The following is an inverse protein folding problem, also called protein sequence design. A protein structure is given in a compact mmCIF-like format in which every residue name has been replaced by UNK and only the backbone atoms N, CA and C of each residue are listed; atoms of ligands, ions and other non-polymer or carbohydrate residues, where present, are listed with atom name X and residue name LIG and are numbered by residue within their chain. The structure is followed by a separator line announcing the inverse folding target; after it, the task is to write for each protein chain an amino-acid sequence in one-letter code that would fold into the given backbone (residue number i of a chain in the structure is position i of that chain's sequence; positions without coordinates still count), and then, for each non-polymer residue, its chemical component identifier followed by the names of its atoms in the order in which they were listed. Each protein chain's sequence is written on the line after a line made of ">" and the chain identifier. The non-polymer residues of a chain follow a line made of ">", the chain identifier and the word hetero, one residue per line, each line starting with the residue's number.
data_IF_229105705955
#
_entry.id   IF_229105705955
#
_cell.length_a   1.000
_cell.length_b   1.000
_cell.length_c   1.000
_cell.angle_alpha   90.00
_cell.angle_beta   90.00
_cell.angle_gamma   90.00
#
_symmetry.space_group_name_H-M   'P 1'
#
loop_
_entity.id
_entity.type
_entity.pdbx_description
1 polymer ?
#
# COMPACT_ATOMS: atom_id res chain seq x y z
N UNK A 1 -7.33 -29.81 -10.05
CA UNK A 1 -6.78 -30.77 -10.86
C UNK A 1 -7.01 -32.16 -10.16
N UNK A 2 -6.27 -33.39 -10.72
CA UNK A 2 -6.33 -34.24 -9.81
C UNK A 2 -5.08 -34.89 -9.99
N UNK A 3 -4.22 -35.33 -9.30
CA UNK A 3 -2.99 -36.55 -8.94
C UNK A 3 -2.92 -37.20 -8.13
N UNK A 4 -2.90 -38.68 -8.81
CA UNK A 4 -3.00 -39.56 -7.87
C UNK A 4 -4.72 -39.71 -7.45
N UNK A 5 -4.78 -39.62 -6.26
CA UNK A 5 -5.90 -39.86 -5.29
C UNK A 5 -6.41 -38.58 -4.62
N UNK A 6 -4.96 -37.68 -4.91
CA UNK A 6 -5.79 -36.23 -4.28
C UNK A 6 -6.15 -34.67 -5.64
N UNK A 7 -6.97 -34.37 -4.90
CA UNK A 7 -7.15 -33.02 -5.49
C UNK A 7 -6.04 -32.11 -5.32
N UNK A 8 -5.62 -31.74 -6.10
CA UNK A 8 -4.35 -30.54 -6.25
C UNK A 8 -5.29 -29.10 -6.69
N UNK A 9 -5.10 -28.41 -5.92
CA UNK A 9 -5.37 -26.95 -6.06
C UNK A 9 -4.09 -25.88 -6.35
N UNK A 10 -4.56 -24.70 -6.87
CA UNK A 10 -3.19 -23.87 -7.72
C UNK A 10 -3.68 -22.54 -7.44
N UNK A 11 -2.93 -21.60 -6.48
CA UNK A 11 -3.26 -20.44 -5.57
C UNK A 11 -2.13 -19.79 -6.49
N UNK A 12 -2.66 -18.36 -6.64
CA UNK A 12 -2.10 -17.15 -7.91
C UNK A 12 -1.57 -16.41 -6.32
N UNK A 13 -0.27 -15.51 -6.24
CA UNK A 13 -0.14 -14.54 -5.32
C UNK A 13 0.72 -13.59 -6.18
N UNK A 14 0.90 -12.54 -5.73
CA UNK A 14 1.63 -11.63 -6.39
C UNK A 14 1.13 -9.89 -5.89
N UNK A 15 1.97 -8.84 -6.18
CA UNK A 15 1.27 -7.47 -5.52
C UNK A 15 0.08 -7.17 -6.19
N UNK A 16 -0.62 -6.15 -5.73
CA UNK A 16 -1.98 -6.04 -6.49
C UNK A 16 -2.38 -5.67 -7.72
N UNK A 17 -1.10 -5.11 -7.85
CA UNK A 17 -1.07 -4.12 -9.36
C UNK A 17 -0.87 -5.85 -10.46
N UNK A 18 -0.09 -6.61 -10.22
CA UNK A 18 0.16 -7.48 -11.13
C UNK A 18 -1.16 -8.80 -11.14
N UNK A 19 -1.95 -8.64 -9.93
CA UNK A 19 -2.95 -9.17 -9.16
C UNK A 19 -4.04 -8.74 -10.63
N UNK A 20 -4.28 -7.24 -10.79
CA UNK A 20 -5.41 -6.61 -11.30
C UNK A 20 -5.23 -6.73 -12.77
N UNK A 21 -3.86 -7.03 -13.16
CA UNK A 21 -3.10 -6.75 -14.07
C UNK A 21 -3.70 -8.67 -15.33
N UNK A 22 -3.60 -9.34 -14.07
CA UNK A 22 -3.44 -11.52 -14.62
C UNK A 22 -5.16 -11.53 -14.70
N UNK A 23 -6.09 -10.43 -14.03
CA UNK A 23 -7.35 -10.70 -14.11
C UNK A 23 -8.48 -9.65 -15.15
N UNK A 24 -7.50 -8.96 -15.67
CA UNK A 24 -8.31 -7.56 -16.30
C UNK A 24 -8.70 -5.85 -15.67
N UNK A 25 -8.46 -6.22 -14.44
CA UNK A 25 -9.11 -4.90 -13.87
C UNK A 25 -7.82 -3.53 -13.81
N UNK A 26 -8.42 -2.67 -14.45
CA UNK A 26 -7.75 -1.58 -14.60
C UNK A 26 -7.05 -0.65 -13.34
N UNK A 27 -6.69 -1.53 -12.22
CA UNK A 27 -6.23 -1.31 -11.02
C UNK A 27 -7.23 -0.53 -9.89
N UNK A 28 -5.82 0.48 -9.00
CA UNK A 28 -6.75 1.19 -7.77
C UNK A 28 -6.90 1.98 -8.09
N UNK A 29 -7.40 2.38 -9.20
CA UNK A 29 -7.68 3.96 -9.53
C UNK A 29 -9.16 3.95 -9.54
N UNK A 30 -9.55 3.10 -10.25
CA UNK A 30 -10.33 2.81 -10.68
C UNK A 30 -11.89 3.05 -10.21
N UNK A 31 -13.16 2.93 -10.71
CA UNK A 31 -14.17 3.22 -10.06
C UNK A 31 -14.82 1.84 -8.97
N UNK A 32 -14.71 1.06 -9.61
CA UNK A 32 -14.75 -0.43 -9.03
C UNK A 32 -13.37 -0.83 -9.06
N UNK A 33 -12.30 -0.46 -7.69
CA UNK A 33 -10.81 -0.89 -7.71
C UNK A 33 -10.46 -2.37 -7.38
N UNK A 34 -11.72 -2.92 -6.73
CA UNK A 34 -11.52 -3.79 -5.71
C UNK A 34 -11.12 -5.26 -6.41
N UNK A 35 -10.27 -6.15 -6.95
CA UNK A 35 -10.06 -7.54 -7.34
C UNK A 35 -11.13 -8.32 -7.37
N UNK A 36 -11.84 -8.35 -5.69
CA UNK A 36 -12.75 -9.42 -5.46
C UNK A 36 -14.05 -8.85 -5.37
N UNK A 37 -14.77 -7.68 -5.32
CA UNK A 37 -15.82 -7.66 -5.70
C UNK A 37 -16.20 -6.55 -6.38
N UNK A 38 -17.06 -5.93 -6.57
CA UNK A 38 -18.11 -4.52 -7.61
C UNK A 38 -17.95 -3.42 -6.35
N UNK A 39 -17.62 -3.51 -5.18
CA UNK A 39 -17.26 -1.97 -4.50
C UNK A 39 -16.82 -0.95 -5.66
N UNK A 40 -17.42 0.13 -4.98
CA UNK A 40 -17.47 1.42 -5.55
C UNK A 40 -16.23 1.62 -4.68
N UNK A 41 -15.69 2.63 -4.77
CA UNK A 41 -15.02 3.47 -3.82
C UNK A 41 -15.95 3.92 -3.19
N UNK A 42 -17.10 4.73 -3.08
CA UNK A 42 -18.27 5.21 -2.55
C UNK A 42 -18.43 4.37 -1.39
N UNK A 43 -19.01 3.07 -1.92
CA UNK A 43 -18.91 1.76 -1.26
C UNK A 43 -18.39 1.52 -0.24
N UNK A 44 -16.72 1.73 -0.42
CA UNK A 44 -15.78 1.00 0.73
C UNK A 44 -15.56 2.47 1.61
N UNK A 45 -15.92 3.50 1.61
CA UNK A 45 -16.10 4.70 2.46
C UNK A 45 -17.07 4.17 3.78
N UNK A 46 -18.34 3.89 2.86
CA UNK A 46 -19.39 3.82 4.26
C UNK A 46 -19.40 2.59 5.60
N UNK A 47 -19.78 2.83 6.14
CA UNK A 47 -19.88 1.34 7.62
C UNK A 47 -21.02 0.54 6.80
N UNK A 48 -21.50 0.91 6.10
CA UNK A 48 -22.89 -0.11 4.83
C UNK A 48 -22.01 -0.96 3.58
N UNK A 49 -20.43 -1.04 3.62
CA UNK A 49 -20.47 -2.15 3.38
C UNK A 49 -19.94 -3.07 3.98
N UNK A 50 -21.40 -3.35 3.99
CA UNK A 50 -22.07 -4.62 4.80
C UNK A 50 -22.86 -4.72 4.45
N UNK A 51 -23.63 -4.09 3.16
CA UNK A 51 -24.70 -4.17 2.69
C UNK A 51 -24.79 -5.88 1.51
N UNK A 52 -26.04 -6.23 1.60
CA UNK A 52 -26.32 -7.53 0.86
C UNK A 52 -25.96 -7.04 -1.07
N UNK A 53 -25.40 -6.09 -1.37
CA UNK A 53 -25.95 -5.70 -2.52
C UNK A 53 -24.50 -5.63 -3.41
N UNK A 54 -23.56 -5.86 -2.52
CA UNK A 54 -21.69 -6.06 -3.36
C UNK A 54 -21.64 -7.29 -4.12
N UNK A 55 -21.66 -7.42 -4.84
CA UNK A 55 -21.39 -8.53 -5.64
C UNK A 55 -20.32 -9.04 -5.79
N UNK A 56 -20.04 -10.21 -5.20
CA UNK A 56 -18.21 -10.73 -5.03
C UNK A 56 -18.71 -11.01 -6.88
N UNK A 57 -16.93 -10.65 -7.37
CA UNK A 57 -16.39 -11.08 -8.54
C UNK A 57 -16.22 -12.76 -9.10
N UNK A 58 -16.59 -13.47 -9.93
CA UNK A 58 -16.26 -14.50 -10.75
C UNK A 58 -15.45 -14.41 -11.95
N UNK A 59 -14.72 -15.41 -12.21
CA UNK A 59 -14.49 -15.44 -13.85
C UNK A 59 -15.48 -15.06 -14.87
N UNK A 60 -16.55 -15.94 -14.59
CA UNK A 60 -17.55 -15.49 -15.69
C UNK A 60 -18.55 -14.37 -15.84
N UNK A 61 -18.13 -13.80 -14.56
CA UNK A 61 -18.66 -12.03 -14.54
C UNK A 61 -17.13 -11.44 -15.18
N UNK A 62 -16.07 -11.69 -15.15
CA UNK A 62 -15.44 -10.58 -15.87
C UNK A 62 -15.12 -11.03 -17.18
N UNK A 63 -15.25 -12.23 -17.69
CA UNK A 63 -15.67 -12.35 -18.90
C UNK A 63 -16.86 -11.82 -19.55
N UNK A 64 -17.54 -11.83 -18.85
CA UNK A 64 -19.20 -10.83 -19.79
C UNK A 64 -18.51 -9.45 -19.54
N UNK A 65 -17.99 -9.06 -18.61
CA UNK A 65 -17.97 -7.59 -18.12
C UNK A 65 -17.08 -7.03 -19.84
N UNK A 66 -15.36 -8.35 -19.37
CA UNK A 66 -15.16 -7.72 -20.94
C UNK A 66 -15.63 -7.75 -22.23
N UNK A 67 -16.34 -8.82 -22.61
CA UNK A 67 -17.05 -8.69 -23.83
C UNK A 67 -17.40 -7.83 -23.85
N UNK A 68 -18.70 -7.10 -23.12
CA UNK A 68 -19.28 -5.93 -23.25
C UNK A 68 -18.85 -4.60 -23.38
N UNK A 69 -17.29 -4.90 -22.43
CA UNK A 69 -16.77 -3.50 -22.73
C UNK A 69 -15.86 -3.56 -24.06
N UNK A 70 -15.90 -4.34 -24.87
CA UNK A 70 -14.91 -5.04 -26.23
C UNK A 70 -16.06 -4.20 -27.11
N UNK A 71 -17.28 -5.24 -27.00
CA UNK A 71 -19.05 -4.72 -27.98
C UNK A 71 -18.75 -2.94 -27.95
N UNK A 72 -18.47 -2.35 -26.72
CA UNK A 72 -19.19 -0.78 -25.90
C UNK A 72 -17.54 0.04 -27.22
N UNK A 73 -16.72 -0.54 -27.58
CA UNK A 73 -15.68 0.13 -28.24
C UNK A 73 -14.69 0.14 -27.18
N UNK A 74 -14.49 -0.37 -26.46
CA UNK A 74 -13.20 -0.33 -25.50
C UNK A 74 -12.27 0.40 -24.90
N UNK A 75 -12.98 1.64 -25.09
CA UNK A 75 -12.57 2.75 -24.27
C UNK A 75 -11.99 2.84 -22.68
N UNK A 76 -11.25 3.19 -21.86
CA UNK A 76 -10.88 3.57 -20.99
C UNK A 76 -11.33 4.18 -19.77
N UNK A 77 -11.80 5.07 -20.81
CA UNK A 77 -13.02 6.25 -20.29
C UNK A 77 -14.43 5.54 -19.65
N UNK A 78 -14.44 4.88 -20.32
CA UNK A 78 -16.00 3.67 -20.22
C UNK A 78 -15.69 2.73 -19.52
N UNK A 79 -14.55 2.26 -18.64
CA UNK A 79 -14.31 1.33 -18.18
C UNK A 79 -15.05 0.79 -16.84
N UNK A 80 -15.49 2.29 -16.22
CA UNK A 80 -16.36 2.61 -14.95
C UNK A 80 -17.20 1.72 -14.91
N UNK A 81 -18.32 1.48 -16.28
CA UNK A 81 -19.20 1.00 -16.70
C UNK A 81 -19.01 -0.62 -16.49
N UNK A 82 -18.37 -1.18 -17.24
CA UNK A 82 -17.98 -2.13 -17.34
C UNK A 82 -16.99 -3.15 -15.76
N UNK A 83 -17.72 -2.45 -14.60
CA UNK A 83 -17.09 -2.59 -13.08
C UNK A 83 -15.57 -2.86 -13.58
N UNK A 84 -14.84 -1.50 -13.95
CA UNK A 84 -13.17 -1.53 -14.78
C UNK A 84 -12.29 -2.67 -15.07
N UNK A 85 -13.30 -3.88 -16.06
CA UNK A 85 -13.03 -4.92 -16.74
C UNK A 85 -12.46 -4.33 -17.86
N UNK A 86 -11.17 -4.36 -18.26
CA UNK A 86 -10.42 -4.20 -18.94
C UNK A 86 -9.71 -4.79 -20.25
N UNK A 87 -9.45 -6.16 -19.76
CA UNK A 87 -8.62 -7.10 -20.73
C UNK A 87 -9.34 -8.48 -20.25
N UNK A 88 -8.96 -9.38 -21.11
CA UNK A 88 -9.40 -10.65 -20.44
C UNK A 88 -8.86 -11.40 -19.51
N UNK A 89 -9.09 -11.95 -18.54
CA UNK A 89 -8.76 -12.51 -17.45
C UNK A 89 -7.49 -13.93 -18.31
N UNK A 90 -6.16 -13.51 -17.66
CA UNK A 90 -4.97 -14.13 -18.27
C UNK A 90 -5.01 -15.70 -17.65
N UNK A 91 -5.84 -16.18 -16.43
CA UNK A 91 -5.61 -17.32 -15.81
C UNK A 91 -7.01 -17.93 -15.15
N UNK A 92 -7.00 -19.30 -15.79
CA UNK A 92 -8.70 -19.59 -15.43
C UNK A 92 -8.50 -20.50 -13.84
N UNK A 93 -8.13 -19.50 -13.34
CA UNK A 93 -8.02 -19.76 -11.63
C UNK A 93 -8.89 -18.68 -11.44
N UNK A 94 -10.12 -19.59 -10.21
CA UNK A 94 -11.23 -18.18 -9.74
C UNK A 94 -10.72 -17.65 -8.82
N UNK A 95 -11.02 -16.73 -8.59
CA UNK A 95 -10.60 -15.73 -7.61
C UNK A 95 -10.80 -16.08 -6.24
N UNK A 96 -11.69 -17.09 -5.56
CA UNK A 96 -10.83 -17.37 -4.23
C UNK A 96 -9.50 -18.13 -3.96
N UNK A 97 -9.17 -18.66 -5.63
CA UNK A 97 -7.95 -19.36 -5.32
C UNK A 97 -6.93 -17.88 -5.49
N UNK A 98 -6.89 -16.82 -5.87
CA UNK A 98 -6.13 -15.79 -5.23
C UNK A 98 -6.27 -15.46 -4.49
N UNK A 99 -4.74 -15.64 -3.80
CA UNK A 99 -3.97 -15.04 -2.27
C UNK A 99 -4.07 -13.65 -2.04
N UNK A 100 -4.92 -13.04 -0.76
CA UNK A 100 -4.80 -11.11 -0.87
C UNK A 100 -2.95 -11.71 -0.61
N UNK A 101 -2.62 -10.04 -1.06
CA UNK A 101 -1.80 -9.90 -1.00
C UNK A 101 -1.19 -9.16 0.28
N UNK A 102 -0.93 -10.45 1.47
CA UNK A 102 -0.85 -10.17 2.66
C UNK A 102 0.08 -8.95 2.76
N UNK A 103 1.26 -8.84 2.17
CA UNK A 103 2.69 -8.14 2.76
C UNK A 103 2.28 -6.51 1.93
N UNK A 104 2.06 -6.63 0.77
CA UNK A 104 1.83 -5.48 0.18
C UNK A 104 0.51 -4.44 0.77
N UNK A 105 -0.59 -5.03 1.54
CA UNK A 105 -1.81 -4.71 2.16
C UNK A 105 -0.96 -4.18 3.44
N UNK A 106 -0.22 -4.72 4.23
CA UNK A 106 0.45 -4.62 5.51
C UNK A 106 1.49 -2.97 4.99
N UNK A 107 2.30 -3.39 4.15
CA UNK A 107 3.09 -2.33 3.59
C UNK A 107 2.02 -0.76 3.88
N UNK A 108 0.90 -0.76 2.76
CA UNK A 108 0.19 -0.15 2.06
C UNK A 108 -0.54 0.68 3.38
N UNK A 109 -1.38 -0.03 4.02
CA UNK A 109 -2.52 0.56 5.37
C UNK A 109 -1.44 0.92 6.36
N UNK A 110 0.16 0.35 6.55
CA UNK A 110 0.65 1.01 7.44
C UNK A 110 1.52 2.31 6.96
N UNK A 111 1.85 2.74 5.79
CA UNK A 111 2.37 3.83 5.11
C UNK A 111 0.86 4.69 5.17
N UNK A 112 -0.11 4.47 4.81
CA UNK A 112 -0.77 5.34 4.70
C UNK A 112 -1.57 5.61 6.50
N UNK A 113 -1.29 4.92 7.27
CA UNK A 113 -1.62 5.57 8.80
C UNK A 113 -0.47 6.56 9.01
N UNK A 114 0.75 6.44 8.97
CA UNK A 114 1.85 6.36 9.22
C UNK A 114 2.32 8.31 8.16
N UNK A 115 1.61 8.05 7.13
CA UNK A 115 1.50 9.36 6.38
C UNK A 115 0.74 10.56 6.99
N UNK A 116 -0.63 10.09 7.63
CA UNK A 116 -1.46 10.62 8.15
C UNK A 116 -0.89 10.82 9.34
N UNK A 117 0.05 10.40 10.20
CA UNK A 117 0.81 10.60 11.40
C UNK A 117 1.68 12.00 11.13
N UNK A 118 2.10 11.87 10.19
CA UNK A 118 3.36 12.53 9.66
C UNK A 118 3.15 13.76 9.25
N UNK A 119 1.45 14.06 8.79
CA UNK A 119 0.90 15.29 8.48
C UNK A 119 0.37 16.14 9.19
N UNK A 120 -0.05 15.39 10.41
CA UNK A 120 -1.16 15.99 11.23
C UNK A 120 0.81 16.72 12.50
N UNK A 121 1.91 16.02 12.43
CA UNK A 121 2.50 16.34 13.11
C UNK A 121 3.60 17.45 12.57
N UNK A 122 3.66 17.40 11.30
CA UNK A 122 3.87 18.57 10.28
C UNK A 122 3.20 19.73 10.62
N UNK A 123 1.52 19.61 10.41
CA UNK A 123 0.71 20.71 11.32
C UNK A 123 0.76 21.10 12.62
N UNK A 124 1.41 20.27 13.42
CA UNK A 124 2.06 20.53 14.69
C UNK A 124 3.43 21.66 15.11
N UNK A 125 4.45 21.11 14.15
CA UNK A 125 5.73 21.93 13.85
C UNK A 125 5.07 23.09 13.47
N UNK A 126 3.90 23.51 12.46
CA UNK A 126 3.74 25.06 12.10
C UNK A 126 3.35 25.65 13.38
N UNK A 127 2.44 25.08 14.21
CA UNK A 127 1.98 25.43 15.25
C UNK A 127 3.24 25.64 16.61
N UNK A 128 3.84 24.68 16.54
CA UNK A 128 5.25 25.16 17.47
C UNK A 128 6.21 26.20 16.57
N UNK A 129 6.47 26.51 15.46
CA UNK A 129 7.07 27.67 14.69
C UNK A 129 5.91 28.87 15.06
N UNK A 130 5.02 28.79 15.32
CA UNK A 130 4.36 30.34 15.60
C UNK A 130 3.98 30.52 17.14
N UNK A 131 4.20 29.55 18.06
CA UNK A 131 4.36 29.78 19.41
C UNK A 131 5.81 30.48 19.99
N UNK A 132 6.36 29.46 18.81
CA UNK A 132 8.42 30.43 18.93
C UNK A 132 8.47 32.07 18.60
N UNK A 133 7.93 32.36 17.62
CA UNK A 133 7.78 33.07 17.38
C UNK A 133 7.07 34.03 18.36
N UNK A 134 6.28 34.20 18.81
CA UNK A 134 4.95 34.56 20.16
C UNK A 134 5.94 34.62 21.58
N UNK A 135 7.16 33.79 21.76
CA UNK A 135 8.28 33.41 22.52
C UNK A 135 8.83 35.11 22.60
N UNK A 136 9.79 35.12 21.39
CA UNK A 136 10.74 35.73 20.79
C UNK A 136 10.22 37.64 20.61
N UNK A 137 8.92 38.17 20.66
CA UNK A 137 8.76 39.38 20.21
C UNK A 137 7.67 39.66 21.29
N UNK A 138 7.36 39.02 22.76
CA UNK A 138 6.68 39.73 23.52
C UNK A 138 5.01 40.36 23.05
N UNK A 139 4.25 39.59 22.19
CA UNK A 139 3.09 40.17 21.60
C UNK A 139 1.77 39.36 22.09
N UNK A 140 1.23 39.62 23.54
CA UNK A 140 -0.66 39.57 23.67
C UNK A 140 -1.56 40.00 22.70
N UNK A 141 -1.28 39.43 21.05
CA UNK A 141 -3.29 39.47 20.67
C UNK A 141 -3.24 38.55 19.26
N UNK A 142 -4.12 37.96 19.46
CA UNK A 142 -5.07 37.46 17.81
C UNK A 142 -4.24 37.22 16.85
N UNK A 143 -4.51 35.77 16.28
CA UNK A 143 -4.06 35.57 15.09
C UNK A 143 -3.37 36.65 13.88
N UNK A 144 -2.21 36.85 13.96
CA UNK A 144 -2.15 37.35 12.61
C UNK A 144 -2.59 37.25 10.85
N UNK A 145 -3.24 38.05 10.37
CA UNK A 145 -3.59 37.61 8.87
C UNK A 145 -2.74 36.86 7.91
N UNK A 146 -1.16 36.90 8.21
CA UNK A 146 -0.09 36.32 7.52
C UNK A 146 -0.24 34.70 7.96
N UNK A 147 -0.77 34.45 9.42
CA UNK A 147 -1.12 32.99 9.67
C UNK A 147 -1.99 32.59 8.59
N UNK A 148 -2.90 32.90 9.11
CA UNK A 148 -3.93 32.58 8.33
C UNK A 148 -4.13 32.33 6.51
N UNK A 149 -3.22 32.89 6.07
CA UNK A 149 -2.75 32.78 5.06
C UNK A 149 -1.94 31.59 4.66
N UNK A 150 -0.75 31.18 5.38
CA UNK A 150 -0.01 30.36 5.66
C UNK A 150 -0.63 29.18 6.12
N UNK A 151 -1.46 29.04 7.00
CA UNK A 151 -2.33 27.46 6.84
C UNK A 151 -3.16 27.16 5.63
N UNK A 152 -3.72 28.55 5.09
CA UNK A 152 -4.66 27.80 4.15
C UNK A 152 -3.03 27.77 2.68
N UNK A 153 -2.46 28.27 2.58
CA UNK A 153 -1.46 27.83 1.31
C UNK A 153 -0.84 26.05 1.21
N UNK A 154 -0.36 26.15 2.81
CA UNK A 154 -0.09 24.51 3.25
C UNK A 154 -1.34 23.61 2.73
N UNK A 155 -2.40 23.93 3.11
CA UNK A 155 -3.35 22.96 2.99
C UNK A 155 -3.74 22.86 0.85
N UNK A 156 -3.13 24.03 0.28
CA UNK A 156 -3.03 23.98 -0.91
C UNK A 156 -1.74 22.95 -1.13
N UNK A 157 -0.70 23.36 -0.84
CA UNK A 157 0.25 22.73 -0.96
C UNK A 157 0.17 20.80 -1.29
N UNK A 158 -0.52 20.71 0.18
CA UNK A 158 -0.44 19.40 0.24
C UNK A 158 -1.97 18.70 -0.68
N UNK A 159 -2.95 19.10 -0.94
CA UNK A 159 -3.94 18.88 -1.78
C UNK A 159 -3.35 18.66 -3.08
N UNK A 160 -2.13 19.53 -3.85
CA UNK A 160 -1.65 19.28 -5.28
C UNK A 160 -0.59 17.88 -5.02
N UNK A 161 0.11 18.00 -4.39
CA UNK A 161 0.80 16.87 -3.79
C UNK A 161 0.28 15.55 -4.06
N UNK A 162 -0.61 15.90 -3.50
CA UNK A 162 -2.06 14.62 -3.12
C UNK A 162 -2.62 13.73 -4.91
N UNK A 163 -2.82 15.35 -6.00
CA UNK A 163 -3.37 15.33 -6.53
C UNK A 163 -2.30 15.00 -7.44
N UNK A 164 -1.12 15.08 -7.48
CA UNK A 164 -0.08 15.12 -8.52
C UNK A 164 0.24 13.31 -8.55
N UNK A 165 0.83 12.44 -7.44
CA UNK A 165 0.50 11.40 -6.56
C UNK A 165 -0.35 10.60 -7.50
N UNK A 166 -1.85 10.87 -7.49
CA UNK A 166 -2.62 10.29 -8.15
C UNK A 166 -2.87 10.41 -9.59
N UNK A 167 -2.29 11.10 -10.23
CA UNK A 167 -1.70 11.26 -11.59
C UNK A 167 -0.88 10.39 -11.87
N UNK A 168 -0.08 10.33 -11.10
CA UNK A 168 1.01 9.52 -11.28
C UNK A 168 1.02 8.18 -11.64
N UNK A 169 0.03 7.54 -10.52
CA UNK A 169 -0.44 6.51 -10.06
C UNK A 169 -1.34 6.17 -11.38
N UNK A 170 -2.28 6.39 -11.70
CA UNK A 170 -3.21 6.26 -13.01
C UNK A 170 -2.72 6.25 -14.54
N UNK A 171 -1.06 7.16 -14.47
CA UNK A 171 -0.67 7.11 -15.84
C UNK A 171 0.43 5.71 -15.74
N UNK A 172 0.88 5.25 -14.39
CA UNK A 172 1.57 3.69 -14.40
C UNK A 172 0.37 3.10 -14.96
N UNK A 173 -0.94 2.59 -14.23
CA UNK A 173 -1.69 1.41 -14.47
C UNK A 173 -1.93 1.35 -16.03
N UNK A 174 -2.53 3.08 -16.58
CA UNK A 174 -2.41 3.06 -18.30
C UNK A 174 -1.34 1.84 -18.96
N UNK A 175 0.01 2.75 -18.63
CA UNK A 175 1.23 2.22 -19.55
C UNK A 175 1.17 0.14 -19.33
N UNK A 176 0.90 -0.21 -18.11
CA UNK A 176 0.68 -1.86 -17.82
C UNK A 176 -0.39 -2.61 -18.40
N UNK A 177 -1.75 -2.29 -18.96
CA UNK A 177 -3.23 -2.07 -19.32
C UNK A 177 -2.06 -2.48 -20.61
N UNK A 178 -1.54 -1.06 -21.00
CA UNK A 178 -1.64 -0.84 -22.76
C UNK A 178 -0.50 -2.28 -23.01
N UNK A 179 0.55 -2.71 -22.08
CA UNK A 179 1.55 -3.04 -22.56
C UNK A 179 0.83 -4.83 -22.93
N UNK A 180 -0.12 -5.32 -21.69
CA UNK A 180 -0.71 -6.56 -21.15
C UNK A 180 -1.36 -6.74 -22.49
N UNK A 181 -2.12 -5.57 -23.13
CA UNK A 181 -2.95 -6.03 -24.09
C UNK A 181 -2.30 -6.22 -25.25
N UNK A 182 -1.42 -5.58 -25.66
CA UNK A 182 -0.14 -5.78 -26.52
C UNK A 182 0.38 -7.03 -26.56
N UNK A 183 0.66 -7.87 -25.18
CA UNK A 183 1.13 -9.40 -25.14
C UNK A 183 -0.41 -10.50 -25.28
N UNK A 184 -1.25 -10.10 -25.19
CA UNK A 184 -2.46 -10.91 -25.36
C UNK A 184 -2.92 -10.61 -26.37
N UNK A 185 -2.42 -9.90 -27.57
CA UNK A 185 -2.99 -9.73 -28.89
C UNK A 185 -1.66 -9.47 -29.75
N UNK A 186 -0.64 -10.19 -29.23
CA UNK A 186 0.35 -10.77 -30.13
C UNK A 186 0.69 -11.29 -31.51
N UNK A 187 -0.54 -11.94 -32.16
CA UNK A 187 -1.01 -12.95 -33.28
C UNK A 187 -1.80 -11.43 -34.00
N UNK A 188 -2.36 -10.59 -33.40
CA UNK A 188 -3.22 -10.02 -35.05
C UNK A 188 -2.09 -8.45 -34.72
N UNK A 189 -1.30 -7.96 -35.99
CA UNK A 189 -1.18 -6.50 -35.60
C UNK A 189 -1.50 -5.68 -36.15
N UNK A 190 -2.27 -5.48 -34.91
CA UNK A 190 -2.91 -4.15 -34.89
C UNK A 190 -2.12 -3.76 -33.45
N UNK A 191 -1.82 -2.05 -33.42
CA UNK A 191 -0.78 -1.64 -32.89
C UNK A 191 -1.77 -0.96 -31.44
N UNK A 192 -2.44 -2.38 -30.50
CA UNK A 192 -2.62 -2.03 -29.50
C UNK A 192 -2.44 -1.03 -28.24
N UNK A 193 -1.34 -0.62 -28.96
CA UNK A 193 -0.76 0.50 -27.70
C UNK A 193 -1.14 1.48 -28.20
N UNK A 194 -1.83 1.99 -29.61
CA UNK A 194 -2.09 3.45 -29.93
C UNK A 194 -3.34 3.60 -29.70
N UNK A 195 -4.55 2.68 -28.96
CA UNK A 195 -5.56 2.86 -28.05
C UNK A 195 -5.53 3.70 -27.05
N UNK A 196 -4.26 4.02 -26.35
CA UNK A 196 -4.27 4.06 -25.27
C UNK A 196 -2.97 5.84 -25.10
N UNK A 197 -2.88 6.02 -26.33
CA UNK A 197 -1.56 7.31 -26.49
C UNK A 197 -2.71 8.60 -25.93
N UNK A 198 -3.62 8.82 -26.55
CA UNK A 198 -4.74 9.69 -26.22
C UNK A 198 -4.73 10.12 -24.99
N UNK A 199 -5.09 9.10 -23.71
CA UNK A 199 -5.39 9.31 -22.53
C UNK A 199 -4.02 9.15 -21.80
N UNK A 200 -2.95 8.98 -22.04
CA UNK A 200 -1.51 8.87 -21.66
C UNK A 200 -1.13 10.68 -21.45
N UNK A 201 -1.34 10.92 -23.20
CA UNK A 201 -1.09 12.26 -23.39
C UNK A 201 -2.20 13.82 -22.52
N UNK A 202 -3.31 13.15 -22.27
CA UNK A 202 -4.17 13.77 -21.52
C UNK A 202 -3.83 13.97 -19.85
N UNK A 203 -3.52 12.91 -19.56
CA UNK A 203 -2.80 12.69 -17.91
C UNK A 203 -1.86 13.85 -17.65
N UNK A 204 -0.63 13.40 -18.77
CA UNK A 204 0.78 13.91 -18.52
C UNK A 204 0.19 15.47 -18.73
N UNK A 205 -0.30 16.05 -19.32
CA UNK A 205 -0.87 17.51 -19.50
C UNK A 205 -1.29 18.62 -18.06
N UNK A 206 -2.38 17.19 -17.45
CA UNK A 206 -2.85 17.86 -16.55
C UNK A 206 -1.83 17.78 -15.22
N UNK A 207 -0.51 16.69 -14.87
CA UNK A 207 0.15 16.61 -13.92
C UNK A 207 0.93 17.81 -14.18
N UNK A 208 1.53 18.44 -15.65
CA UNK A 208 2.05 19.01 -16.11
C UNK A 208 1.93 20.11 -15.62
N UNK A 209 0.46 20.52 -15.60
CA UNK A 209 -0.03 21.76 -14.63
C UNK A 209 -0.31 21.87 -13.18
N UNK A 210 -0.45 20.75 -13.15
CA UNK A 210 -0.29 20.53 -11.30
C UNK A 210 0.91 20.78 -10.61
N UNK A 211 2.10 20.34 -11.59
CA UNK A 211 3.17 20.06 -10.60
C UNK A 211 3.80 21.69 -11.16
N UNK A 212 3.57 22.67 -12.15
CA UNK A 212 3.87 23.94 -12.11
C UNK A 212 3.39 24.56 -11.09
N UNK A 213 1.73 24.76 -10.75
CA UNK A 213 1.41 25.29 -9.62
C UNK A 213 2.18 25.46 -8.37
N UNK A 214 2.27 23.65 -7.87
CA UNK A 214 3.15 23.53 -6.61
C UNK A 214 4.60 23.86 -6.68
N UNK A 215 5.28 23.67 -7.88
CA UNK A 215 6.44 24.69 -7.63
C UNK A 215 6.61 26.26 -7.46
N UNK A 216 5.22 26.53 -8.38
CA UNK A 216 5.02 28.32 -7.91
C UNK A 216 5.24 28.71 -6.39
N UNK A 217 3.74 27.73 -5.67
CA UNK A 217 3.62 28.03 -4.47
C UNK A 217 4.86 27.53 -3.56
N UNK A 218 5.90 26.50 -4.14
CA UNK A 218 6.57 26.17 -2.54
C UNK A 218 7.62 27.12 -2.77
N UNK A 219 7.83 28.15 -3.73
CA UNK A 219 8.59 28.91 -4.13
C UNK A 219 8.43 30.41 -3.39
N UNK A 220 7.31 29.84 -2.61
CA UNK A 220 6.71 31.10 -2.34
C UNK A 220 6.90 31.99 -0.51
N UNK A 221 7.37 30.65 0.01
CA UNK A 221 7.06 30.78 1.61
C UNK A 221 7.43 29.36 2.30
N UNK A 222 8.25 29.65 3.43
CA UNK A 222 7.99 28.71 4.96
C UNK A 222 7.71 27.06 5.06
N UNK A 223 8.88 26.66 5.27
CA UNK A 223 9.07 24.83 5.78
C UNK A 223 8.49 23.92 5.41
N UNK A 224 9.42 23.22 4.25
CA UNK A 224 9.24 22.00 3.36
C UNK A 224 8.26 20.62 4.59
N UNK A 225 7.51 20.08 4.80
CA UNK A 225 6.81 18.56 5.12
C UNK A 225 8.59 17.68 4.78
N UNK A 226 8.67 17.60 6.90
CA UNK A 226 10.18 16.94 6.60
C UNK A 226 11.26 17.60 7.79
N UNK A 227 10.78 19.09 7.59
CA UNK A 227 12.16 20.23 7.77
C UNK A 227 11.78 20.70 9.20
N UNK A 228 10.59 20.76 10.21
CA UNK A 228 10.31 20.76 11.36
C UNK A 228 10.44 20.07 12.51
N UNK A 229 10.82 20.61 13.83
CA UNK A 229 11.60 19.51 14.87
C UNK A 229 10.64 18.34 14.92
N UNK A 230 9.49 18.32 14.92
CA UNK A 230 8.87 16.75 15.45
C UNK A 230 9.08 15.94 14.10
N UNK A 231 8.80 16.31 12.97
CA UNK A 231 9.09 15.80 11.81
C UNK A 231 10.37 14.96 11.67
N UNK A 232 11.51 15.76 12.01
CA UNK A 232 12.75 15.37 12.33
C UNK A 232 12.73 14.06 13.12
N UNK A 233 11.98 14.67 14.64
CA UNK A 233 11.45 13.54 15.44
C UNK A 233 11.35 12.27 15.10
N UNK A 234 10.46 12.25 14.31
CA UNK A 234 10.04 10.86 13.41
C UNK A 234 11.04 10.25 13.34
N UNK A 235 11.69 10.88 11.77
CA UNK A 235 12.86 10.27 11.78
C UNK A 235 13.96 9.56 12.64
N UNK A 236 14.29 10.86 13.59
CA UNK A 236 15.36 9.97 14.41
C UNK A 236 14.61 9.17 14.97
N UNK A 237 13.51 8.82 15.37
CA UNK A 237 13.27 7.57 16.31
C UNK A 237 13.10 6.49 15.07
N UNK A 238 12.92 6.56 14.35
CA UNK A 238 12.69 5.79 12.77
C UNK A 238 14.50 5.37 12.85
N UNK A 239 15.25 5.89 12.31
CA UNK A 239 16.82 5.69 12.50
C UNK A 239 17.19 5.16 13.97
N UNK A 240 17.25 5.52 15.08
CA UNK A 240 17.38 5.18 16.11
C UNK A 240 17.04 3.21 16.48
N UNK A 241 15.46 3.01 16.15
CA UNK A 241 14.98 1.80 15.52
C UNK A 241 15.06 1.10 14.28
N UNK A 242 16.41 1.64 13.35
CA UNK A 242 17.16 0.88 12.19
C UNK A 242 16.22 0.61 11.32
N UNK A 243 15.00 1.49 11.16
CA UNK A 243 13.75 1.51 10.16
C UNK A 243 14.30 2.47 9.38
N UNK A 244 14.26 2.54 7.75
CA UNK A 244 14.93 2.82 6.72
C UNK A 244 13.95 2.98 6.02
N UNK A 245 13.34 4.52 5.76
CA UNK A 245 12.48 4.56 4.30
C UNK A 245 13.25 4.56 3.12
N UNK A 246 12.54 3.72 2.29
CA UNK A 246 13.28 4.26 0.92
C UNK A 246 12.92 5.63 0.28
N UNK A 247 14.03 5.66 -0.36
CA UNK A 247 14.61 7.25 -1.10
C UNK A 247 13.45 7.20 -2.17
N UNK A 248 13.48 5.93 -2.61
CA UNK A 248 12.75 6.05 -3.89
C UNK A 248 11.31 5.33 -4.03
N UNK A 249 10.27 6.13 -4.59
CA UNK A 249 8.89 5.91 -4.57
C UNK A 249 8.01 6.54 -3.20
N UNK A 250 7.99 7.61 -2.51
CA UNK A 250 7.11 8.08 -1.95
C UNK A 250 7.80 7.48 -0.22
N UNK A 251 8.71 7.74 -0.09
CA UNK A 251 9.36 6.72 1.54
C UNK A 251 8.70 5.52 1.84
N UNK A 252 8.61 4.79 1.06
CA UNK A 252 8.27 3.36 1.45
C UNK A 252 8.83 2.30 2.07
N UNK A 253 8.10 1.69 3.13
CA UNK A 253 8.91 0.80 4.07
C UNK A 253 8.97 -0.73 3.68
N UNK A 254 10.10 -1.36 4.32
CA UNK A 254 9.83 -2.78 3.60
C UNK A 254 9.16 -3.58 5.07
N UNK A 255 8.83 -4.61 4.74
CA UNK A 255 7.67 -5.50 5.72
C UNK A 255 8.70 -5.95 7.09
N UNK A 256 9.83 -6.13 7.13
CA UNK A 256 10.66 -6.24 8.36
C UNK A 256 10.73 -4.78 8.91
N UNK A 257 10.32 -3.70 8.38
CA UNK A 257 10.22 -2.45 9.01
C UNK A 257 9.13 -2.21 9.92
N UNK A 258 7.83 -2.81 8.63
CA UNK A 258 6.51 -2.40 9.32
C UNK A 258 6.09 -3.86 10.29
N UNK A 259 7.06 -5.11 10.50
CA UNK A 259 6.74 -5.80 11.17
C UNK A 259 7.36 -4.91 12.96
N UNK A 260 8.52 -4.35 12.71
CA UNK A 260 9.26 -4.11 14.00
C UNK A 260 8.44 -2.81 14.49
N UNK A 261 7.45 -2.25 13.50
CA UNK A 261 6.97 -0.57 13.77
C UNK A 261 6.15 -0.95 14.16
N UNK A 262 4.78 -1.98 14.62
CA UNK A 262 3.50 -2.45 14.88
C UNK A 262 4.02 -3.22 16.14
N UNK A 263 4.88 -3.55 17.05
CA UNK A 263 5.43 -3.51 17.98
C UNK A 263 5.51 -3.10 19.31
N UNK A 264 4.16 -3.20 20.35
CA UNK A 264 4.45 -2.20 21.26
C UNK A 264 5.51 -1.31 21.92
N UNK A 265 6.45 -1.42 21.90
CA UNK A 265 7.54 -0.85 22.13
C UNK A 265 7.84 0.26 21.34
N UNK A 266 7.97 -0.12 19.60
CA UNK A 266 8.52 0.85 18.69
C UNK A 266 6.98 1.87 18.54
N UNK A 267 5.72 1.33 18.63
CA UNK A 267 4.62 2.61 18.62
C UNK A 267 4.55 3.20 19.54
N UNK A 268 5.33 3.04 20.47
CA UNK A 268 5.17 3.82 21.69
C UNK A 268 6.15 4.82 22.10
N UNK A 269 7.19 4.25 21.52
CA UNK A 269 8.88 5.47 20.91
C UNK A 269 8.27 6.11 20.21
N UNK A 270 7.89 5.77 19.01
CA UNK A 270 7.33 7.05 17.89
C UNK A 270 6.20 8.02 18.58
N UNK A 271 5.30 7.25 19.05
CA UNK A 271 4.08 8.34 19.07
C UNK A 271 4.58 9.28 20.34
N UNK A 272 4.92 8.88 21.59
CA UNK A 272 5.45 9.50 22.81
C UNK A 272 6.51 10.52 22.68
N UNK A 273 7.63 10.25 21.22
CA UNK A 273 9.00 11.08 21.36
C UNK A 273 8.37 12.49 20.56
N UNK A 274 7.25 12.64 20.33
CA UNK A 274 6.75 14.28 19.61
C UNK A 274 6.23 14.83 21.58
N UNK A 275 5.37 14.60 22.17
CA UNK A 275 4.87 15.55 23.01
C UNK A 275 6.17 15.72 23.92
N UNK A 276 7.01 14.75 24.04
CA UNK A 276 8.67 14.63 24.40
C UNK A 276 9.31 16.07 24.26
N UNK A 277 9.23 15.85 23.16
CA UNK A 277 10.26 16.73 22.10
C UNK A 277 9.44 18.25 22.46
N UNK A 278 7.98 18.34 22.66
CA UNK A 278 7.43 19.58 22.85
C UNK A 278 7.68 20.45 24.01
N UNK A 279 7.28 19.35 25.31
CA UNK A 279 7.55 19.62 26.84
C UNK A 279 9.26 19.71 26.78
N UNK A 280 10.23 19.42 26.53
CA UNK A 280 11.78 19.75 26.01
C UNK A 280 12.33 21.22 26.07
N UNK A 281 10.80 21.91 25.12
CA UNK A 281 11.09 22.90 24.65
C UNK A 281 10.61 23.89 25.85
N UNK A 282 10.32 23.51 26.75
CA UNK A 282 9.76 24.20 27.71
C UNK A 282 8.05 25.01 27.31
N UNK A 283 7.61 24.39 26.11
CA UNK A 283 6.41 24.69 26.01
C UNK A 283 5.50 23.53 26.71
N UNK A 284 5.52 23.35 28.36
CA UNK A 284 4.56 22.13 28.75
C UNK A 284 3.10 23.07 29.30
N UNK A 285 2.12 22.78 29.35
CA UNK A 285 1.32 23.34 29.20
C UNK A 285 0.27 24.18 28.34
N UNK A 286 1.08 24.22 27.76
CA UNK A 286 0.84 25.38 26.42
C UNK A 286 -0.56 24.15 25.47
N UNK A 287 -1.30 25.10 24.62
CA UNK A 287 -1.74 24.13 23.42
C UNK A 287 -1.17 23.57 22.56
N UNK A 288 -0.50 23.65 22.27
CA UNK A 288 0.75 23.13 21.07
C UNK A 288 1.14 21.76 21.71
N UNK A 289 1.29 21.98 23.12
CA UNK A 289 1.71 20.15 24.16
C UNK A 289 0.66 19.88 23.81
N UNK A 290 -0.62 20.56 24.54
CA UNK A 290 -1.98 19.48 24.60
C UNK A 290 -2.14 18.89 23.03
N UNK A 291 -1.84 19.65 22.30
CA UNK A 291 -2.57 19.09 20.81
C UNK A 291 -0.92 18.21 20.66
N UNK A 292 -0.01 17.72 20.62
CA UNK A 292 1.02 16.94 20.50
C UNK A 292 0.26 15.57 21.22
N UNK A 293 0.34 15.69 22.31
CA UNK A 293 -0.39 14.62 23.57
C UNK A 293 -1.87 14.35 22.54
N UNK A 294 -2.65 14.89 22.19
CA UNK A 294 -3.74 14.13 21.53
C UNK A 294 -3.33 13.36 20.38
N UNK A 295 -2.86 14.24 19.30
CA UNK A 295 -2.07 13.32 18.15
C UNK A 295 -1.08 12.22 18.31
N UNK A 296 -0.33 12.33 19.61
CA UNK A 296 -0.16 10.99 20.26
C UNK A 296 -0.67 10.01 20.33
N UNK A 297 -1.97 10.21 21.20
CA UNK A 297 -2.80 9.02 22.23
C UNK A 297 -3.15 8.84 20.51
N UNK A 298 -4.14 9.32 19.88
CA UNK A 298 -4.63 8.81 18.66
C UNK A 298 -4.01 7.68 17.59
N UNK A 299 -2.43 8.85 17.04
CA UNK A 299 -2.09 7.58 16.31
C UNK A 299 -1.53 5.96 16.93
N UNK A 300 -1.16 6.19 18.49
CA UNK A 300 -0.61 5.09 19.04
C UNK A 300 -1.96 3.96 19.28
N UNK A 301 -3.29 4.59 19.31
CA UNK A 301 -4.68 3.66 19.54
C UNK A 301 -4.72 3.07 18.22
N UNK A 302 -4.68 4.14 17.38
CA UNK A 302 -4.44 3.47 15.54
C UNK A 302 -3.96 2.46 14.88
N UNK A 303 -2.59 2.51 15.50
CA UNK A 303 -1.42 1.68 15.31
C UNK A 303 -1.85 0.13 15.82
N UNK A 304 -2.06 0.47 16.92
CA UNK A 304 -2.29 -0.28 17.93
C UNK A 304 -3.47 -1.54 17.75
N UNK A 305 -4.56 -1.06 17.16
CA UNK A 305 -5.87 -1.71 16.59
C UNK A 305 -5.10 -2.40 15.34
N UNK A 306 -4.43 -1.92 14.05
CA UNK A 306 -3.98 -2.20 13.35
C UNK A 306 -2.86 -3.50 13.40
N UNK A 307 -1.86 -3.32 14.76
CA UNK A 307 -1.02 -4.34 14.95
C UNK A 307 -1.72 -5.83 15.71
N UNK A 308 -3.31 -5.23 16.23
CA UNK A 308 -3.69 -6.52 16.18
C UNK A 308 -4.21 -7.72 15.55
N UNK A 309 -4.23 -6.71 14.49
CA UNK A 309 -5.06 -7.49 13.21
C UNK A 309 -3.74 -8.24 12.31
N UNK A 310 -2.69 -7.52 12.48
CA UNK A 310 -1.64 -7.98 11.48
C UNK A 310 -0.72 -8.93 12.49
N UNK A 311 -0.69 -9.47 13.39
CA UNK A 311 0.09 -10.58 13.87
C UNK A 311 -0.95 -11.77 13.71
N UNK A 312 -2.34 -11.96 13.45
CA UNK A 312 -2.93 -12.75 13.56
C UNK A 312 -3.07 -13.16 12.13
N UNK A 313 -3.27 -12.03 10.79
CA UNK A 313 -3.74 -11.86 9.59
C UNK A 313 -2.66 -12.65 8.74
N UNK A 314 -1.17 -11.83 9.04
CA UNK A 314 0.25 -12.54 8.89
C UNK A 314 1.22 -13.85 8.93
N UNK A 315 0.26 -14.45 10.03
CA UNK A 315 1.27 -15.53 10.64
C UNK A 315 0.97 -17.11 9.82
N UNK A 316 2.00 -17.76 10.28
CA UNK A 316 2.46 -19.13 10.02
C UNK A 316 1.56 -19.86 10.62
N UNK A 317 0.32 -19.94 10.57
CA UNK A 317 -0.66 -20.95 11.72
C UNK A 317 -1.28 -21.17 11.03
N UNK A 318 -2.44 -22.63 11.24
CA UNK A 318 -3.72 -23.00 10.80
C UNK A 318 -4.79 -21.97 11.85
N UNK A 319 -5.53 -21.38 11.16
CA UNK A 319 -6.95 -20.55 11.22
C UNK A 319 -7.75 -21.23 12.23
N UNK A 320 -7.47 -21.08 13.51
CA UNK A 320 -8.62 -21.80 14.43
C UNK A 320 -10.23 -21.22 14.38
N UNK A 321 -11.84 -21.36 14.20
CA UNK A 321 -12.84 -20.30 14.32
C UNK A 321 -12.20 -19.55 15.70
N UNK A 322 -12.03 -19.29 16.46
CA UNK A 322 -11.39 -18.25 17.67
C UNK A 322 -10.21 -17.32 17.12
N UNK A 323 -9.79 -17.60 16.21
CA UNK A 323 -8.85 -16.71 15.58
C UNK A 323 -9.23 -15.85 14.61
N UNK A 324 -10.31 -16.69 14.24
CA UNK A 324 -11.11 -15.95 12.73
C UNK A 324 -12.06 -14.87 13.20
N UNK A 325 -12.65 -15.57 14.34
CA UNK A 325 -13.61 -14.47 15.24
C UNK A 325 -12.61 -13.04 15.89
N UNK A 326 -11.50 -13.52 16.33
CA UNK A 326 -10.67 -12.64 17.25
C UNK A 326 -9.96 -11.53 16.08
N UNK A 327 -9.86 -11.90 14.73
CA UNK A 327 -9.29 -11.33 14.22
C UNK A 327 -10.64 -10.45 12.91
N UNK A 328 -11.40 -10.79 13.09
CA UNK A 328 -13.29 -10.31 12.93
C UNK A 328 -12.99 -8.83 13.60
N UNK A 329 -13.56 -9.30 14.76
CA UNK A 329 -13.31 -8.35 15.76
C UNK A 329 -12.51 -7.38 16.02
N UNK A 330 -11.31 -7.65 16.14
CA UNK A 330 -10.06 -6.49 15.37
C UNK A 330 -9.97 -5.52 14.23
N UNK A 331 -10.41 -6.49 13.33
CA UNK A 331 -10.78 -5.70 11.75
C UNK A 331 -12.04 -4.42 11.99
N UNK A 332 -12.92 -4.67 12.87
CA UNK A 332 -14.15 -4.36 13.11
C UNK A 332 -13.66 -3.09 14.05
N UNK A 333 -13.28 -3.60 15.31
CA UNK A 333 -12.83 -2.11 15.84
C UNK A 333 -11.55 -1.61 15.35
N UNK A 334 -11.02 -1.59 14.05
CA UNK A 334 -10.07 -0.86 13.61
C UNK A 334 -10.15 0.00 12.59
N UNK A 335 -12.15 -0.34 12.05
CA UNK A 335 -12.38 0.54 11.09
C UNK A 335 -13.48 1.14 11.67
N UNK A 336 -13.91 0.72 12.66
CA UNK A 336 -14.76 1.27 13.28
C UNK A 336 -13.85 3.21 14.01
N UNK A 337 -12.90 2.81 14.54
CA UNK A 337 -11.86 3.76 15.09
C UNK A 337 -11.43 4.84 14.07
N UNK A 338 -11.23 4.04 12.69
CA UNK A 338 -10.47 4.70 11.49
C UNK A 338 -11.59 5.76 10.93
N UNK A 339 -13.21 5.30 10.93
CA UNK A 339 -13.76 6.18 10.22
C UNK A 339 -14.48 7.23 11.61
N UNK A 340 -14.10 7.11 12.26
CA UNK A 340 -14.60 7.91 13.69
C UNK A 340 -13.30 8.82 13.88
N UNK A 341 -11.98 8.39 13.87
CA UNK A 341 -11.14 9.35 13.98
C UNK A 341 -10.50 10.51 12.77
N UNK A 342 -10.85 9.92 12.04
CA UNK A 342 -10.34 10.15 10.39
C UNK A 342 -11.26 10.12 9.12
N UNK A 343 -12.75 10.77 9.27
CA UNK A 343 -14.11 10.77 8.75
C UNK A 343 -13.59 11.21 7.17
N UNK A 344 -12.46 12.02 7.08
CA UNK A 344 -12.49 12.58 5.61
C UNK A 344 -11.71 11.51 4.68
N UNK A 345 -11.30 10.61 5.66
CA UNK A 345 -10.29 9.53 4.84
C UNK A 345 -10.52 8.98 4.35
N UNK A 346 -9.90 8.50 2.94
CA UNK A 346 -10.53 7.26 1.89
C UNK A 346 -9.87 5.74 2.32
N UNK A 347 -11.12 5.32 2.40
CA UNK A 347 -10.92 3.65 2.39
C UNK A 347 -9.28 2.93 1.34
N UNK A 348 -8.49 2.82 1.41
CA UNK A 348 -7.82 1.96 -0.09
C UNK A 348 -8.26 1.03 -0.35
N UNK A 349 -7.78 0.37 -1.38
CA UNK A 349 -8.36 -0.81 -2.09
C UNK A 349 -7.89 -2.03 -1.19
N UNK A 350 -6.43 -1.67 -0.04
CA UNK A 350 -5.68 -2.85 0.57
C UNK A 350 -6.58 -2.87 2.31
N UNK A 351 -6.92 -1.45 2.35
CA UNK A 351 -7.59 -1.50 3.49
C UNK A 351 -9.24 -2.33 3.53
N UNK A 352 -9.63 -1.88 2.42
CA UNK A 352 -10.83 -2.50 1.90
C UNK A 352 -10.67 -4.05 1.71
N UNK A 353 -9.42 -4.91 1.57
CA UNK A 353 -9.19 -6.19 1.48
C UNK A 353 -9.16 -6.99 2.74
N UNK A 354 -8.44 -6.01 3.55
CA UNK A 354 -7.91 -6.81 5.12
C UNK A 354 -9.89 -6.15 5.56
N UNK A 355 -10.90 -5.66 5.81
CA UNK A 355 -11.76 -5.35 5.97
C UNK A 355 -13.19 -6.83 5.59
N UNK A 356 -12.96 -6.97 4.08
CA UNK A 356 -14.25 -7.39 3.45
C UNK A 356 -13.64 -8.77 2.78
N UNK A 357 -12.81 -8.88 2.54
CA UNK A 357 -11.85 -10.18 2.35
C UNK A 357 -10.90 -11.16 2.87
N UNK A 358 -10.64 -10.78 3.72
CA UNK A 358 -9.23 -11.57 4.17
C UNK A 358 -10.29 -12.31 5.71
N UNK A 359 -11.04 -12.05 6.11
CA UNK A 359 -11.60 -13.41 7.15
C UNK A 359 -12.92 -14.09 5.98
N UNK A 360 -12.91 -13.88 5.05
CA UNK A 360 -13.90 -15.01 4.40
C UNK A 360 -13.32 -15.90 3.68
N UNK A 361 -11.55 -15.58 2.90
CA UNK A 361 -10.55 -16.17 2.56
C UNK A 361 -9.87 -16.90 3.93
N UNK A 362 -9.29 -16.45 4.57
CA UNK A 362 -8.95 -17.04 5.46
C UNK A 362 -9.98 -18.59 5.96
N UNK A 363 -11.46 -18.22 6.35
CA UNK A 363 -12.15 -19.14 6.49
C UNK A 363 -12.87 -19.86 5.56
N UNK A 364 -12.46 -19.66 4.25
CA UNK A 364 -12.33 -21.10 3.41
C UNK A 364 -11.26 -22.06 3.36
N UNK A 365 -10.00 -21.51 3.19
CA UNK A 365 -8.67 -22.40 3.00
C UNK A 365 -7.92 -22.38 4.74
N UNK A 366 -8.40 -22.14 5.47
CA UNK A 366 -8.50 -22.74 6.81
C UNK A 366 -6.61 -22.24 7.40
N UNK A 367 -5.93 -21.48 6.36
CA UNK A 367 -4.61 -21.13 6.87
C UNK A 367 -4.38 -19.59 6.89
N UNK A 368 -3.36 -18.99 7.80
CA UNK A 368 -3.03 -17.80 7.65
C UNK A 368 -2.25 -17.54 6.41
N UNK A 369 -2.16 -15.78 6.15
CA UNK A 369 -1.45 -15.64 4.49
C UNK A 369 -0.13 -15.66 4.82
N UNK A 370 0.58 -15.94 5.88
CA UNK A 370 2.01 -16.62 5.62
C UNK A 370 2.10 -17.98 4.70
N UNK A 371 1.11 -18.74 4.92
CA UNK A 371 1.00 -19.56 3.74
C UNK A 371 1.16 -19.60 2.48
N UNK A 372 -0.07 -18.69 1.98
CA UNK A 372 -0.14 -17.89 0.98
C UNK A 372 0.81 -16.81 0.40
N UNK A 373 1.50 -16.63 1.20
CA UNK A 373 2.58 -15.66 0.76
C UNK A 373 3.37 -14.43 -0.27
N UNK A 374 3.52 -13.78 0.00
CA UNK A 374 4.11 -13.14 -1.18
C UNK A 374 5.77 -13.06 -1.00
N UNK A 375 5.91 -13.29 0.35
CA UNK A 375 7.38 -13.50 1.19
C UNK A 375 8.20 -14.49 0.20
N UNK A 376 7.76 -15.49 -0.06
CA UNK A 376 8.48 -16.48 -0.66
C UNK A 376 8.85 -16.56 -2.42
N UNK A 377 7.56 -15.65 -3.20
CA UNK A 377 8.36 -14.90 -4.15
C UNK A 377 9.15 -13.71 -4.00
N UNK A 378 9.53 -13.08 -3.22
CA UNK A 378 10.31 -11.90 -2.75
C UNK A 378 11.95 -12.62 -2.28
N UNK A 379 11.90 -13.62 -1.87
CA UNK A 379 12.76 -14.38 -2.03
C UNK A 379 13.38 -15.30 -3.06
N UNK A 380 12.97 -15.97 -3.39
CA UNK A 380 13.29 -16.19 -5.18
C UNK A 380 13.56 -15.20 -5.84
N UNK A 381 12.81 -13.63 -6.14
CA UNK A 381 13.77 -12.55 -7.09
C UNK A 381 14.97 -12.31 -5.96
N UNK A 382 15.21 -11.95 -5.16
CA UNK A 382 16.43 -12.08 -4.41
C UNK A 382 17.32 -13.06 -4.76
N UNK A 383 17.43 -13.97 -4.75
CA UNK A 383 18.37 -15.36 -5.06
C UNK A 383 18.31 -15.20 -6.62
N UNK A 384 17.58 -15.14 -7.50
CA UNK A 384 17.57 -14.45 -9.35
C UNK A 384 18.20 -13.45 -9.16
N UNK A 385 18.23 -12.47 -8.58
CA UNK A 385 19.28 -11.20 -8.45
C UNK A 385 20.93 -11.58 -8.61
N UNK A 386 20.72 -12.51 -7.35
CA UNK A 386 21.95 -12.85 -7.08
C UNK A 386 22.90 -13.86 -7.97
N UNK A 387 22.26 -15.04 -8.17
CA UNK A 387 22.41 -15.59 -9.61
C UNK A 387 22.78 -14.87 -11.00
N UNK A 388 21.72 -14.07 -10.66
CA UNK A 388 22.21 -13.13 -12.34
C UNK A 388 23.41 -12.66 -12.61
N UNK A 389 23.84 -11.72 -11.33
CA UNK A 389 25.24 -11.59 -11.17
C UNK A 389 26.10 -12.70 -11.34
N UNK A 390 26.13 -13.73 -10.98
CA UNK A 390 27.13 -15.00 -10.39
C UNK A 390 27.34 -15.32 -11.86
N UNK A 391 26.38 -15.39 -12.77
CA UNK A 391 26.22 -15.74 -14.35
C UNK A 391 26.07 -14.81 -15.08
N UNK A 392 26.36 -13.61 -14.89
CA UNK A 392 26.94 -12.11 -16.20
C UNK A 392 27.65 -12.50 -17.14
N UNK A 393 28.51 -13.36 -16.96
CA UNK A 393 29.75 -13.67 -17.77
C UNK A 393 29.29 -14.31 -18.63
N UNK A 394 27.93 -15.70 -18.58
CA UNK A 394 27.54 -15.58 -19.96
C UNK A 394 26.88 -15.04 -20.90
N UNK A 395 27.58 -15.02 -21.94
CA UNK A 395 27.13 -13.82 -23.48
C UNK A 395 25.89 -13.87 -23.61
N UNK A 396 25.56 -14.96 -23.79
CA UNK A 396 23.74 -15.59 -24.17
C UNK A 396 23.09 -15.16 -23.22
N UNK A 397 21.94 -14.77 -23.34
CA UNK A 397 20.95 -14.47 -22.28
C UNK A 397 20.04 -15.18 -22.57
N UNK A 398 19.62 -16.32 -22.78
CA UNK A 398 19.10 -17.53 -23.33
C UNK A 398 19.88 -18.53 -22.47
N UNK A 399 21.46 -18.96 -22.65
CA UNK A 399 22.08 -19.49 -21.34
C UNK A 399 22.43 -19.17 -20.23
N UNK A 400 22.39 -18.03 -19.91
CA UNK A 400 22.36 -17.25 -18.59
C UNK A 400 21.36 -17.62 -17.73
N UNK A 401 20.09 -17.47 -18.49
CA UNK A 401 18.48 -18.00 -17.82
C UNK A 401 18.35 -19.28 -17.58
N UNK A 402 18.51 -20.04 -18.23
CA UNK A 402 19.08 -21.41 -18.29
C UNK A 402 20.53 -21.57 -17.05
N UNK A 403 21.03 -21.34 -17.09
CA UNK A 403 21.92 -21.31 -16.18
C UNK A 403 21.51 -20.91 -14.30
N UNK A 404 20.99 -19.99 -14.69
CA UNK A 404 19.76 -19.34 -13.57
C UNK A 404 19.50 -20.24 -12.78
N UNK A 405 18.27 -20.85 -13.85
CA UNK A 405 16.77 -21.83 -13.43
C UNK A 405 17.62 -23.38 -13.09
N UNK A 406 18.83 -23.45 -13.73
CA UNK A 406 19.05 -24.89 -12.92
C UNK A 406 19.85 -24.54 -11.87
N UNK A 407 20.65 -23.44 -11.43
CA UNK A 407 21.61 -23.63 -10.55
C UNK A 407 19.86 -23.38 -9.31
N UNK A 408 19.40 -22.29 -9.28
CA UNK A 408 18.10 -22.22 -8.72
C UNK A 408 17.53 -23.41 -8.24
N UNK A 409 16.82 -24.43 -9.40
CA UNK A 409 16.33 -26.03 -9.03
C UNK A 409 16.92 -26.56 -8.18
N UNK A 410 18.18 -26.79 -8.91
CA UNK A 410 19.43 -27.62 -7.59
C UNK A 410 19.55 -27.00 -6.40
N UNK A 411 19.66 -25.73 -6.06
CA UNK A 411 19.50 -25.55 -4.70
C UNK A 411 18.08 -25.65 -3.73
N UNK A 412 16.95 -25.45 -4.34
CA UNK A 412 16.11 -25.60 -3.92
C UNK A 412 14.74 -27.06 -3.87
N UNK A 413 15.68 -27.77 -4.83
CA UNK A 413 15.27 -29.02 -4.79
C UNK A 413 15.00 -30.30 -3.26
N UNK A 414 13.98 -30.72 -3.06
CA UNK A 414 14.00 -31.22 -1.06
C UNK A 414 15.20 -32.14 -1.48
N UNK A 415 15.07 -33.06 -2.08
CA UNK A 415 16.28 -34.51 -1.84
C UNK A 415 18.42 -33.47 -1.76
N UNK A 416 17.91 -32.28 -2.83
CA UNK A 416 19.46 -32.24 -2.28
C UNK A 416 19.56 -31.22 -1.42
N UNK A 417 18.17 -30.51 -0.96
CA UNK A 417 18.35 -29.83 0.43
C UNK A 417 18.36 -30.82 1.56
N UNK A 418 18.15 -32.20 1.61
CA UNK A 418 18.17 -32.86 2.62
C UNK A 418 19.91 -33.68 2.46
N UNK A 419 20.77 -33.34 1.61
CA UNK A 419 22.12 -33.81 1.69
C UNK A 419 23.21 -32.27 2.04
N UNK A 420 22.52 -31.37 2.44
CA UNK A 420 23.35 -30.16 2.14
C UNK A 420 23.72 -30.52 4.08
N UNK A 421 24.69 -30.79 4.55
CA UNK A 421 25.36 -30.38 5.82
C UNK A 421 24.75 -29.41 6.76
N UNK A 422 24.39 -29.56 8.06
CA UNK A 422 23.82 -28.71 8.82
C UNK A 422 25.06 -27.77 9.09
N UNK A 423 24.78 -26.63 8.70
CA UNK A 423 25.90 -25.91 9.05
C UNK A 423 25.68 -25.28 10.49
N UNK A 424 26.20 -25.77 11.96
CA UNK A 424 26.11 -25.10 12.82
C UNK A 424 26.30 -23.59 12.87
N UNK A 425 25.17 -22.45 12.83
CA UNK A 425 25.92 -21.36 12.91
C UNK A 425 26.33 -21.00 14.35
N UNK A 426 27.82 -20.47 14.16
CA UNK A 426 28.06 -20.57 15.44
C UNK A 426 27.34 -19.00 16.17
N UNK A 427 26.87 -19.08 17.44
CA UNK A 427 26.60 -18.25 17.80
C UNK A 427 27.19 -17.02 18.17
N UNK A 428 27.07 -15.94 17.54
CA UNK A 428 27.15 -14.72 17.56
C UNK A 428 27.45 -14.19 19.59
N UNK A 429 28.35 -14.11 19.77
CA UNK A 429 28.70 -13.60 21.31
C UNK A 429 28.31 -12.27 21.04
#
# INVERSE_FOLDING_TARGET
>A
MKYKDNSIRVFVFGDYQFLCALYGISGATGRHCCLFCNATSTDMKGIECQSAEIKVRTLENLYTDYKSFIEKGGRLNDAKHFNNVVTEPMLKIPLDQVSLPSLHMALGIYLNFFNFFEDEVHELDVLLAAEEIKMTNNYTASYSEEYQIFVKEQKELSNLQCEIVCLNEKLQSINDIALLAAIQNSDYGMNVQSLYNSDIDSINFKKGVKTNQYNTLMQKHSLKKGQGPCTRQIEAVLQKLNVQRQAYHGKSFIGNHVHKMLKKSSILELCNSIPKLVYNKGLSGTDVHQTAVEISTKYKKLFDKFSQCYYIFSSKVIMTTEKLTLLKKNIEDLMQYFRATLPNASVTPKLHMLENHAVPFLKKWGAGFGYYGEQGGESVHMEFNKLKTIYQSIPSPTMQLKSILKCHHQKTNPENILLKPCINKRKRK
#
